data_IF_268085383848
#
_entry.id   IF_268085383848
#
_cell.length_a   1.000
_cell.length_b   1.000
_cell.length_c   1.000
_cell.angle_alpha   90.00
_cell.angle_beta   90.00
_cell.angle_gamma   90.00
#
_symmetry.space_group_name_H-M   'P 1'
#
loop_
_entity.id
_entity.type
_entity.pdbx_description
1 polymer ?
#
# COMPACT_ATOMS: atom_id res chain seq x y z
N UNK A 1 4.97 6.89 -4.37
CA UNK A 1 6.10 8.15 -4.44
C UNK A 1 6.83 7.53 -3.64
N UNK A 2 6.57 8.37 -2.44
CA UNK A 2 7.68 8.42 -0.86
C UNK A 2 8.40 7.01 -1.04
N UNK A 3 7.92 6.22 -1.24
CA UNK A 3 8.55 4.63 -0.64
C UNK A 3 9.53 4.19 -1.68
N UNK A 4 9.35 4.72 -2.69
CA UNK A 4 10.54 4.27 -3.82
C UNK A 4 11.06 5.28 -3.78
N UNK A 5 11.02 6.58 -3.71
CA UNK A 5 12.18 7.29 -3.38
C UNK A 5 13.20 6.78 -2.42
N UNK A 6 12.62 6.78 -0.96
CA UNK A 6 13.62 6.41 -0.13
C UNK A 6 14.28 4.85 -0.09
N UNK A 7 13.53 4.35 -0.79
CA UNK A 7 13.98 2.90 -1.18
C UNK A 7 15.26 3.01 -2.32
N UNK A 8 15.19 3.55 -3.45
CA UNK A 8 15.74 3.92 -4.38
C UNK A 8 17.46 4.87 -3.63
N UNK A 9 17.13 5.94 -2.64
CA UNK A 9 17.84 6.49 -2.22
C UNK A 9 19.01 6.06 -0.99
N UNK A 10 18.39 4.91 -0.25
CA UNK A 10 18.88 4.83 1.18
C UNK A 10 18.64 3.49 1.24
N UNK A 11 17.91 2.02 0.27
CA UNK A 11 17.78 1.15 0.28
C UNK A 11 16.73 0.77 1.38
N UNK A 12 15.69 1.88 2.41
CA UNK A 12 15.03 1.56 3.36
C UNK A 12 13.30 2.01 3.02
N UNK A 13 12.13 1.13 3.71
CA UNK A 13 11.18 1.41 3.55
C UNK A 13 10.71 2.19 4.74
N UNK A 14 10.50 3.51 4.32
CA UNK A 14 10.17 4.32 5.76
C UNK A 14 8.42 4.55 6.00
N UNK A 15 7.87 3.50 6.88
CA UNK A 15 6.81 3.66 6.88
C UNK A 15 6.08 4.01 8.51
N UNK A 16 5.20 4.47 8.74
CA UNK A 16 5.11 4.94 10.01
C UNK A 16 3.61 4.26 10.49
N UNK A 17 3.91 3.01 10.26
CA UNK A 17 2.91 1.83 10.88
C UNK A 17 3.32 0.80 11.93
N UNK A 18 4.12 1.11 12.72
CA UNK A 18 4.60 0.45 13.80
C UNK A 18 4.20 -1.29 13.53
N UNK A 19 4.04 -2.25 14.39
CA UNK A 19 3.37 -3.28 13.94
C UNK A 19 1.96 -3.66 13.11
N UNK A 20 1.58 -2.75 12.64
CA UNK A 20 0.17 -2.76 12.16
C UNK A 20 0.08 -3.23 10.42
N UNK A 21 -0.83 -4.39 10.38
CA UNK A 21 -0.59 -4.86 8.74
C UNK A 21 -1.76 -4.21 8.24
N UNK A 22 -1.39 -4.18 6.29
CA UNK A 22 -1.93 -3.65 5.54
C UNK A 22 -1.82 -4.69 4.24
N UNK A 23 -3.22 -4.46 3.58
CA UNK A 23 -3.17 -5.51 2.40
C UNK A 23 -3.09 -4.59 1.52
N UNK A 24 -1.86 -3.88 0.78
CA UNK A 24 -1.78 -2.84 -0.47
C UNK A 24 -2.20 -3.36 -1.26
N UNK A 25 -3.13 -2.89 -2.56
CA UNK A 25 -3.71 -3.24 -3.66
C UNK A 25 -3.34 -2.43 -4.55
N UNK A 26 -3.08 -3.36 -6.02
CA UNK A 26 -2.52 -2.64 -6.71
C UNK A 26 -3.69 -1.73 -7.58
N UNK A 27 -3.33 -0.38 -8.31
CA UNK A 27 -4.43 0.31 -8.77
C UNK A 27 -4.80 -0.35 -10.14
N UNK A 28 -3.73 -1.13 -10.60
CA UNK A 28 -4.41 -2.13 -12.11
C UNK A 28 -5.80 -2.66 -11.48
N UNK A 29 -5.49 -3.20 -10.59
CA UNK A 29 -7.11 -4.43 -9.81
C UNK A 29 -8.32 -3.54 -9.24
N UNK A 30 -7.65 -1.99 -8.73
CA UNK A 30 -9.08 -1.55 -8.77
C UNK A 30 -9.68 -0.88 -10.16
N UNK A 31 -8.33 -0.62 -10.74
CA UNK A 31 -9.01 0.15 -12.34
C UNK A 31 -9.56 -1.14 -13.14
N UNK A 32 -9.57 -2.42 -13.29
CA UNK A 32 -10.42 -3.86 -13.31
C UNK A 32 -11.39 -4.01 -12.69
N UNK A 33 -11.79 -3.91 -11.53
CA UNK A 33 -12.86 -4.41 -10.38
C UNK A 33 -13.93 -2.69 -10.93
N UNK A 34 -13.27 -1.19 -11.16
CA UNK A 34 -14.30 -0.18 -11.69
C UNK A 34 -15.01 -0.75 -13.01
N UNK A 35 -13.63 -1.30 -14.19
CA UNK A 35 -14.07 -1.56 -15.28
C UNK A 35 -15.15 -2.54 -15.19
N UNK A 36 -15.23 -3.52 -14.91
CA UNK A 36 -16.43 -4.38 -14.33
C UNK A 36 -17.23 -4.02 -14.05
N UNK A 37 -17.46 -3.43 -13.05
CA UNK A 37 -18.80 -2.48 -12.27
C UNK A 37 -19.37 -1.57 -13.46
N UNK A 38 -18.80 -0.51 -13.88
CA UNK A 38 -19.07 0.04 -14.99
C UNK A 38 -19.77 -0.97 -16.20
N UNK A 39 -19.47 -1.91 -16.95
CA UNK A 39 -19.60 -2.61 -17.48
C UNK A 39 -21.17 -3.83 -17.61
N UNK A 40 -21.05 -3.92 -16.74
CA UNK A 40 -22.00 -4.83 -16.10
C UNK A 40 -23.22 -4.16 -14.44
N UNK A 41 -23.14 -3.12 -14.51
CA UNK A 41 -23.90 -2.13 -13.18
C UNK A 41 -25.02 -2.66 -12.56
N UNK A 42 -26.03 -3.16 -13.39
CA UNK A 42 -27.11 -4.41 -12.48
C UNK A 42 -26.92 -5.40 -11.39
N UNK A 43 -25.58 -5.81 -12.00
CA UNK A 43 -25.08 -7.15 -10.90
C UNK A 43 -24.29 -6.82 -10.13
N UNK A 44 -24.88 -5.40 -9.58
CA UNK A 44 -23.29 -5.14 -8.67
C UNK A 44 -24.14 -3.58 -8.12
N UNK A 45 -25.34 -3.63 -8.11
CA UNK A 45 -26.51 -2.90 -7.21
C UNK A 45 -26.50 -3.13 -5.92
N UNK A 46 -26.47 -2.08 -5.28
CA UNK A 46 -27.04 -2.49 -4.11
C UNK A 46 -24.99 -3.20 -3.22
N UNK A 47 -24.32 -3.30 -3.79
CA UNK A 47 -23.12 -3.95 -3.59
C UNK A 47 -22.10 -3.33 -2.76
N UNK A 48 -21.61 -3.86 -1.66
CA UNK A 48 -20.25 -3.15 -1.11
C UNK A 48 -19.27 -3.89 -1.09
N UNK A 49 -17.91 -3.23 -1.89
CA UNK A 49 -16.68 -4.10 -1.81
C UNK A 49 -15.53 -3.76 -1.41
N UNK A 50 -15.08 -4.16 -0.84
CA UNK A 50 -13.32 -4.29 0.35
C UNK A 50 -12.24 -4.20 -0.93
N UNK A 51 -11.85 -3.69 -1.91
CA UNK A 51 -10.30 -4.03 -2.68
C UNK A 51 -9.38 -3.78 -1.69
N UNK A 52 -8.56 -5.00 -1.83
CA UNK A 52 -7.55 -5.47 -0.79
C UNK A 52 -6.75 -6.15 -1.72
N UNK A 53 -5.09 -5.78 -1.33
CA UNK A 53 -4.23 -6.92 -1.85
C UNK A 53 -4.35 -8.49 -1.04
N UNK A 54 -3.80 -9.45 -1.81
CA UNK A 54 -4.35 -10.53 -1.24
C UNK A 54 -3.88 -11.43 0.22
N UNK A 55 -3.17 -10.41 0.95
CA UNK A 55 -2.61 -11.13 1.97
C UNK A 55 -2.27 -9.53 2.69
N UNK A 56 -2.34 -10.03 3.92
CA UNK A 56 -2.08 -8.82 5.03
C UNK A 56 -0.52 -8.87 4.93
N UNK A 57 0.01 -7.86 5.31
CA UNK A 57 1.30 -7.66 5.73
C UNK A 57 1.76 -6.54 6.30
N UNK A 58 2.67 -6.80 7.30
CA UNK A 58 3.29 -5.99 8.65
C UNK A 58 4.71 -5.07 7.41
N UNK A 59 5.46 -4.36 8.38
CA UNK A 59 6.23 -3.63 7.65
C UNK A 59 7.51 -4.36 7.01
N UNK A 60 7.89 -5.39 8.03
CA UNK A 60 9.15 -6.07 7.61
C UNK A 60 8.54 -7.39 6.28
N UNK A 61 7.20 -7.95 6.57
CA UNK A 61 7.09 -8.29 5.34
C UNK A 61 7.05 -7.71 4.12
N UNK A 62 6.41 -6.54 4.02
CA UNK A 62 6.45 -5.40 3.25
C UNK A 62 8.17 -5.11 2.22
N UNK A 63 9.14 -5.20 3.35
CA UNK A 63 10.51 -4.83 3.05
C UNK A 63 10.72 -5.87 2.36
N UNK A 64 10.62 -7.21 2.83
CA UNK A 64 10.67 -8.33 2.15
C UNK A 64 10.14 -8.77 1.05
N UNK A 65 9.09 -8.12 0.61
CA UNK A 65 8.62 -8.55 -0.42
C UNK A 65 9.03 -7.22 -2.24
N UNK A 66 10.14 -5.97 -1.35
CA UNK A 66 10.49 -5.22 -2.16
C UNK A 66 11.97 -5.31 -2.21
N UNK A 67 12.69 -6.54 -1.19
CA UNK A 67 13.64 -7.27 -1.26
C UNK A 67 14.18 -7.56 -2.15
N UNK A 68 12.90 -8.55 -2.56
CA UNK A 68 12.70 -9.77 -3.31
C UNK A 68 12.66 -9.07 -4.80
N UNK A 69 11.48 -8.53 -4.84
CA UNK A 69 11.81 -7.82 -6.12
C UNK A 69 12.37 -6.96 -6.99
N UNK A 70 12.73 -6.26 -6.09
CA UNK A 70 14.71 -5.61 -6.41
C UNK A 70 16.05 -6.27 -6.60
N UNK A 71 15.94 -7.69 -5.72
CA UNK A 71 17.24 -8.22 -6.47
C UNK A 71 18.00 -7.03 -5.01
N UNK A 72 17.66 -6.58 -3.99
CA UNK A 72 18.44 -5.98 -3.19
C UNK A 72 18.25 -5.80 -1.84
N UNK A 73 19.19 -6.07 -0.41
CA UNK A 73 18.34 -5.50 0.80
C UNK A 73 17.28 -4.27 0.82
N UNK A 74 16.40 -4.25 1.53
CA UNK A 74 15.55 -3.39 1.78
C UNK A 74 15.10 -3.33 3.52
N UNK A 75 15.30 -2.49 4.10
CA UNK A 75 15.37 -2.25 5.43
C UNK A 75 13.96 -1.62 5.84
N UNK A 76 13.31 -2.38 6.50
CA UNK A 76 11.85 -1.73 6.96
C UNK A 76 12.49 -0.74 8.20
N UNK A 77 11.94 0.36 8.24
CA UNK A 77 11.99 1.68 8.96
C UNK A 77 10.25 2.11 9.78
N UNK A 78 10.30 1.98 10.98
CA UNK A 78 8.76 2.83 11.70
C UNK A 78 9.10 3.78 12.57
N UNK A 79 9.36 4.87 11.67
CA UNK A 79 9.80 5.96 13.06
C UNK A 79 8.30 6.45 14.13
N UNK A 80 8.99 6.61 15.36
CA UNK A 80 7.76 7.29 15.79
C UNK A 80 6.91 8.50 15.59
N UNK A 81 5.85 8.68 15.83
CA UNK A 81 4.59 9.44 15.66
C UNK A 81 5.65 11.14 15.40
N UNK A 82 6.20 12.08 16.46
CA UNK A 82 6.72 13.13 16.30
C UNK A 82 7.95 12.89 15.59
N UNK A 83 8.68 12.29 14.86
CA UNK A 83 9.87 12.07 14.01
C UNK A 83 9.35 11.77 12.96
N UNK A 84 8.05 11.26 12.34
CA UNK A 84 7.28 11.17 11.26
C UNK A 84 6.76 12.34 11.15
N UNK A 85 6.26 12.94 12.19
CA UNK A 85 5.51 14.47 11.72
C UNK A 85 6.62 15.62 11.00
N UNK A 86 7.83 15.46 11.71
CA UNK A 86 8.70 16.18 11.55
C UNK A 86 9.14 16.00 10.04
N UNK A 87 9.20 14.50 9.22
CA UNK A 87 9.43 14.54 7.74
C UNK A 87 8.31 15.09 7.22
N UNK A 88 6.96 15.09 7.75
CA UNK A 88 5.96 16.05 6.72
C UNK A 88 6.34 17.15 6.92
N UNK A 89 6.35 17.96 7.40
CA UNK A 89 6.62 19.62 7.95
C UNK A 89 7.92 19.44 6.73
N UNK A 90 8.65 18.94 6.99
CA UNK A 90 9.99 18.97 5.87
C UNK A 90 9.40 18.81 4.33
N UNK A 91 8.75 17.97 3.76
CA UNK A 91 7.85 17.66 2.41
C UNK A 91 7.35 19.23 1.90
N UNK A 92 6.93 19.71 2.90
CA UNK A 92 6.01 20.71 2.55
C UNK A 92 4.42 20.88 2.05
N UNK A 93 3.78 19.87 2.83
CA UNK A 93 2.00 19.35 2.46
C UNK A 93 1.55 20.37 2.90
N UNK A 94 0.50 20.42 2.18
CA UNK A 94 -0.61 21.64 2.94
C UNK A 94 -0.90 20.85 4.03
N UNK A 95 -1.32 21.97 4.84
CA UNK A 95 -1.88 20.68 6.85
C UNK A 95 -3.00 19.87 6.45
N UNK A 96 -4.10 20.28 5.42
CA UNK A 96 -4.97 18.99 5.24
C UNK A 96 -4.53 17.88 4.83
N UNK A 97 -3.46 17.60 4.18
CA UNK A 97 -2.63 16.67 3.40
C UNK A 97 -1.91 16.04 3.95
N UNK A 98 -1.17 16.69 5.04
CA UNK A 98 -0.56 16.66 6.37
C UNK A 98 -1.21 15.61 7.52
N UNK A 99 -2.30 16.17 7.81
CA UNK A 99 -3.40 15.85 8.72
C UNK A 99 -3.79 14.22 8.40
N UNK A 100 -4.23 14.28 7.32
CA UNK A 100 -4.69 13.24 6.52
C UNK A 100 -3.50 11.91 6.60
N UNK A 101 -2.44 11.92 6.10
CA UNK A 101 -1.35 11.45 6.22
C UNK A 101 -0.99 10.93 8.02
N UNK A 102 -0.89 11.87 8.64
CA UNK A 102 -0.70 11.20 10.43
C UNK A 102 -1.83 10.87 10.50
N UNK A 103 -3.34 10.99 10.46
CA UNK A 103 -4.20 10.20 10.41
C UNK A 103 -4.01 8.64 10.20
N UNK A 104 -3.89 8.66 8.69
CA UNK A 104 -3.83 7.25 8.35
C UNK A 104 -2.62 6.58 9.08
N UNK A 105 -1.34 6.63 9.60
CA UNK A 105 -0.72 6.11 9.92
C UNK A 105 -0.96 5.40 11.16
N UNK A 106 -1.52 6.92 12.12
CA UNK A 106 -2.18 6.09 13.32
C UNK A 106 -3.34 5.23 13.13
N UNK A 107 -3.88 5.27 12.21
CA UNK A 107 -5.14 4.13 11.88
C UNK A 107 -4.51 2.32 11.92
N UNK A 108 -3.39 2.32 10.90
CA UNK A 108 -2.56 1.93 10.82
C UNK A 108 -1.99 1.05 11.98
N UNK A 109 -1.30 1.73 12.73
CA UNK A 109 -1.13 1.40 14.39
C UNK A 109 -2.14 0.33 15.25
N UNK A 110 -3.22 1.30 14.68
CA UNK A 110 -4.46 0.51 15.63
C UNK A 110 -5.09 -0.70 14.84
N UNK A 111 -4.31 -1.48 13.91
CA UNK A 111 -4.84 -2.29 13.26
C UNK A 111 -6.62 -2.34 12.14
N UNK A 112 -6.29 -1.06 12.00
CA UNK A 112 -7.71 -0.55 10.91
C UNK A 112 -7.92 -0.93 9.45
N UNK A 113 -6.54 -1.26 9.35
CA UNK A 113 -6.41 -2.46 7.69
C UNK A 113 -5.83 -3.30 7.94
N UNK A 114 -5.78 -4.03 8.56
CA UNK A 114 -5.42 -5.82 9.18
C UNK A 114 -6.45 -6.29 8.66
N UNK A 115 -7.50 -6.79 7.44
CA UNK A 115 -7.56 -7.26 6.96
C UNK A 115 -7.24 -7.37 5.18
N UNK A 116 -8.10 -8.65 4.45
CA UNK A 116 -7.85 -9.09 3.26
C UNK A 116 -9.32 -10.02 2.90
N UNK A 117 -9.82 -9.14 1.65
CA UNK A 117 -10.88 -10.03 1.03
C UNK A 117 -10.75 -10.59 -0.09
N UNK A 118 -11.24 -11.47 -0.70
CA UNK A 118 -11.46 -11.30 -2.54
C UNK A 118 -11.64 -10.76 -3.19
N UNK A 119 -12.53 -9.49 -3.24
CA UNK A 119 -13.22 -9.07 -3.81
C UNK A 119 -12.91 -8.49 -5.34
N UNK A 120 -11.42 -8.63 -5.73
CA UNK A 120 -10.92 -8.01 -6.35
C UNK A 120 -11.02 -9.39 -7.55
N UNK A 121 -10.64 -10.66 -7.13
CA UNK A 121 -10.65 -12.27 -7.42
C UNK A 121 -12.42 -12.48 -7.86
N UNK A 122 -13.45 -11.70 -7.01
CA UNK A 122 -14.75 -12.67 -7.17
C UNK A 122 -14.79 -11.30 -8.57
N UNK A 123 -14.78 -10.50 -8.58
CA UNK A 123 -15.39 -9.57 -9.57
C UNK A 123 -14.45 -10.36 -10.77
N UNK A 124 -13.12 -9.94 -11.15
CA UNK A 124 -12.09 -9.58 -12.44
C UNK A 124 -12.10 -10.94 -12.64
N UNK A 125 -12.14 -12.37 -11.79
CA UNK A 125 -12.25 -14.07 -12.13
C UNK A 125 -10.44 -14.34 -11.97
N UNK A 126 -9.41 -12.64 -11.48
CA UNK A 126 -8.07 -13.41 -10.72
C UNK A 126 -7.75 -13.20 -9.77
N UNK A 127 -6.66 -13.56 -8.75
CA UNK A 127 -6.24 -12.84 -7.51
C UNK A 127 -5.48 -11.51 -7.98
N UNK A 128 -6.19 -11.14 -6.56
CA UNK A 128 -5.52 -9.78 -6.70
C UNK A 128 -3.83 -9.68 -6.57
N UNK A 129 -3.36 -8.35 -7.39
CA UNK A 129 -1.78 -8.46 -7.38
C UNK A 129 -0.74 -8.85 -6.04
N UNK A 130 0.01 -9.36 -6.19
CA UNK A 130 0.95 -9.63 -4.71
C UNK A 130 1.62 -7.93 -4.89
N UNK A 131 2.29 -7.31 -3.75
CA UNK A 131 3.35 -6.14 -3.36
C UNK A 131 4.65 -6.69 -4.33
N UNK A 132 5.01 -8.03 -4.60
CA UNK A 132 6.18 -8.66 -5.19
C UNK A 132 5.95 -8.27 -6.67
N UNK A 133 4.98 -8.64 -7.08
CA UNK A 133 4.87 -8.41 -8.87
C UNK A 133 4.45 -7.53 -8.96
N UNK A 134 3.65 -6.24 -8.36
CA UNK A 134 3.50 -4.74 -8.49
C UNK A 134 5.30 -4.63 -9.06
N UNK A 135 5.88 -4.13 -7.81
CA UNK A 135 7.29 -4.15 -7.79
C UNK A 135 8.14 -4.75 -9.11
N UNK A 136 7.94 -5.80 -9.33
CA UNK A 136 8.70 -6.73 -10.60
C UNK A 136 8.26 -6.05 -11.56
N UNK A 137 7.26 -5.42 -12.05
CA UNK A 137 6.76 -4.53 -13.19
C UNK A 137 7.55 -3.12 -13.27
N UNK A 138 7.30 -2.59 -12.05
CA UNK A 138 7.58 -1.05 -11.97
C UNK A 138 9.21 -0.53 -11.63
N UNK A 139 10.04 -2.04 -11.21
CA UNK A 139 11.63 -1.61 -11.24
C UNK A 139 11.68 -0.38 -11.39
N UNK A 140 11.95 0.37 -12.37
CA UNK A 140 12.41 1.49 -12.87
C UNK A 140 12.09 2.77 -12.11
N UNK A 141 11.07 2.25 -10.99
CA UNK A 141 10.73 3.68 -10.48
C UNK A 141 11.60 3.52 -8.89
N UNK A 142 12.31 2.70 -9.03
CA UNK A 142 13.41 2.14 -7.40
C UNK A 142 14.61 2.29 -8.01
N UNK A 143 15.06 2.68 -9.15
CA UNK A 143 16.39 2.93 -9.71
C UNK A 143 16.74 4.05 -9.47
#
# INVERSE_FOLDING_TARGET
MVAARSIGETGQLILPFGTGRTSPVASNDVAEVVTAVLLAPQDHLGAVYELTGPTTLDIDELAAQYAQALDRPVAAVSPPDDDWLKVLDQVGLDPHTRQHIATMAKLHRQGRYNRSTRDVETITGHPAQTVRQYIEQHRHLFD
#
